data_IF_166822129874
#
_entry.id   IF_166822129874
#
_cell.length_a   1.000
_cell.length_b   1.000
_cell.length_c   1.000
_cell.angle_alpha   90.00
_cell.angle_beta   90.00
_cell.angle_gamma   90.00
#
_symmetry.space_group_name_H-M   'P 1'
#
loop_
_entity.id
_entity.type
_entity.pdbx_description
1 polymer ?
#
# COMPACT_ATOMS: atom_id res chain seq x y z
N UNK A 1 -24.40 34.98 0.46
CA UNK A 1 -23.59 34.50 1.10
C UNK A 1 -24.57 33.15 1.77
N UNK A 2 -23.92 32.08 1.40
CA UNK A 2 -24.71 30.71 1.73
C UNK A 2 -23.30 30.04 1.85
N UNK A 3 -23.28 29.38 3.41
CA UNK A 3 -21.69 28.82 3.74
C UNK A 3 -21.86 27.47 2.94
N UNK A 4 -20.57 26.76 3.27
CA UNK A 4 -20.06 25.57 2.84
C UNK A 4 -20.34 24.64 3.88
N UNK A 5 -21.08 23.94 3.28
CA UNK A 5 -21.14 23.07 4.36
C UNK A 5 -20.34 21.58 3.91
N UNK A 6 -19.13 21.52 4.57
CA UNK A 6 -18.01 20.72 4.33
C UNK A 6 -18.27 19.64 4.55
N UNK A 7 -18.74 18.29 3.75
CA UNK A 7 -19.30 17.47 4.10
C UNK A 7 -17.92 15.99 4.77
N UNK A 8 -17.89 16.13 5.69
CA UNK A 8 -16.74 15.81 6.75
C UNK A 8 -17.32 14.12 6.89
N UNK A 9 -17.62 13.12 6.33
CA UNK A 9 -18.27 11.88 6.65
C UNK A 9 -17.05 11.09 5.86
N UNK A 10 -16.30 10.21 7.00
CA UNK A 10 -15.32 9.32 6.65
C UNK A 10 -16.30 7.51 6.64
N UNK A 11 -17.58 7.93 7.62
CA UNK A 11 -18.09 6.40 7.50
C UNK A 11 -19.72 6.77 7.07
N UNK A 12 -20.52 7.15 6.51
CA UNK A 12 -21.87 7.08 6.17
C UNK A 12 -22.59 7.19 7.49
N UNK A 13 -22.48 8.41 7.79
CA UNK A 13 -23.31 8.66 9.70
C UNK A 13 -22.57 8.46 10.57
N UNK A 14 -21.53 7.85 11.35
CA UNK A 14 -21.94 7.15 12.68
C UNK A 14 -20.53 7.41 13.46
N UNK A 15 -19.65 8.22 12.88
CA UNK A 15 -18.79 9.34 13.60
C UNK A 15 -18.52 10.54 13.32
N UNK A 16 -19.30 11.04 13.89
CA UNK A 16 -18.85 13.12 13.50
C UNK A 16 -17.87 13.78 14.43
N UNK A 17 -16.65 13.67 13.71
CA UNK A 17 -15.37 14.41 14.32
C UNK A 17 -16.01 15.50 14.92
N UNK A 18 -15.86 16.05 15.85
CA UNK A 18 -15.75 18.09 16.30
C UNK A 18 -14.99 18.77 15.91
N UNK A 19 -13.76 17.95 15.49
CA UNK A 19 -12.30 18.80 15.42
C UNK A 19 -11.40 17.77 14.83
N UNK A 20 -10.47 18.54 14.20
CA UNK A 20 -9.73 18.03 13.28
C UNK A 20 -8.46 16.88 13.88
N UNK A 21 -8.36 17.12 14.90
CA UNK A 21 -7.35 16.50 16.04
C UNK A 21 -7.88 15.00 16.09
N UNK A 22 -9.37 14.88 16.88
CA UNK A 22 -10.04 13.86 17.19
C UNK A 22 -10.10 12.92 15.82
N UNK A 23 -10.13 13.02 15.12
CA UNK A 23 -10.37 12.79 13.69
C UNK A 23 -8.92 12.13 12.99
N UNK A 24 -7.87 12.82 13.60
CA UNK A 24 -6.57 12.10 13.45
C UNK A 24 -6.16 10.96 14.31
N UNK A 25 -6.35 11.44 15.68
CA UNK A 25 -6.58 10.71 17.13
C UNK A 25 -6.94 8.93 16.70
N UNK A 26 -8.14 9.26 16.08
CA UNK A 26 -8.99 7.97 15.61
C UNK A 26 -8.52 7.56 14.25
N UNK A 27 -7.81 8.15 13.74
CA UNK A 27 -7.18 7.56 12.84
C UNK A 27 -5.65 6.31 12.82
N UNK A 28 -4.92 7.29 13.88
CA UNK A 28 -4.14 7.03 13.85
C UNK A 28 -4.05 5.30 15.38
N UNK A 29 -5.05 5.31 15.66
CA UNK A 29 -6.01 4.78 16.88
C UNK A 29 -6.19 2.86 15.66
N UNK A 30 -7.10 3.47 14.41
CA UNK A 30 -7.39 2.42 13.59
C UNK A 30 -5.94 1.91 12.80
N UNK A 31 -5.37 2.59 12.36
CA UNK A 31 -4.10 2.24 11.76
C UNK A 31 -3.01 1.11 12.53
N UNK A 32 -2.96 1.63 13.84
CA UNK A 32 -2.55 0.86 15.00
C UNK A 32 -2.96 -0.54 15.26
N UNK A 33 -4.16 -0.32 15.42
CA UNK A 33 -5.00 -1.96 15.36
C UNK A 33 -4.51 -2.55 14.28
N UNK A 34 -4.60 -1.79 12.98
CA UNK A 34 -4.19 -2.79 11.75
C UNK A 34 -3.16 -3.54 11.90
N UNK A 35 -2.04 -2.38 12.28
CA UNK A 35 -0.59 -2.81 11.83
C UNK A 35 -0.09 -3.60 13.19
N UNK A 36 -1.34 -4.01 14.27
CA UNK A 36 -0.90 -4.47 15.49
C UNK A 36 -1.68 -6.40 14.60
N UNK A 37 -2.61 -6.39 14.01
CA UNK A 37 -3.23 -7.46 13.50
C UNK A 37 -2.35 -8.21 12.23
N UNK A 38 -2.04 -7.14 11.45
CA UNK A 38 -0.48 -7.49 10.33
C UNK A 38 0.37 -8.10 11.06
N UNK A 39 1.61 -7.58 12.47
CA UNK A 39 2.12 -8.74 12.81
C UNK A 39 1.98 -9.36 13.54
N UNK A 40 0.50 -9.76 14.36
CA UNK A 40 0.07 -10.87 14.71
C UNK A 40 0.12 -12.14 13.74
N UNK A 41 -0.61 -11.92 12.31
CA UNK A 41 -0.95 -12.58 11.67
C UNK A 41 -0.13 -12.91 10.75
N UNK A 42 1.46 -12.19 10.49
CA UNK A 42 2.54 -12.38 10.36
C UNK A 42 3.15 -13.20 11.54
N UNK A 43 3.23 -13.66 12.53
CA UNK A 43 3.85 -14.40 13.43
C UNK A 43 3.00 -15.45 13.49
N UNK A 44 1.60 -15.37 13.29
CA UNK A 44 1.18 -17.12 14.17
C UNK A 44 1.20 -17.59 12.26
N UNK A 45 0.92 -16.71 11.08
CA UNK A 45 0.67 -17.72 9.95
C UNK A 45 0.09 -18.95 9.77
N UNK A 46 -1.52 -18.25 10.49
CA UNK A 46 -2.35 -19.46 10.33
C UNK A 46 -2.31 -20.32 8.90
N UNK A 47 -2.23 -21.84 9.00
CA UNK A 47 -2.31 -22.65 8.07
C UNK A 47 -3.82 -22.81 7.30
N UNK A 48 -5.10 -22.29 7.46
CA UNK A 48 -6.17 -21.62 6.72
C UNK A 48 -5.79 -20.24 5.58
N UNK A 49 -4.49 -19.58 5.83
CA UNK A 49 -3.91 -18.67 5.19
C UNK A 49 -3.03 -18.98 4.25
N UNK A 50 -2.42 -20.29 4.72
CA UNK A 50 -1.53 -20.95 3.79
C UNK A 50 -1.48 -21.32 2.32
N UNK A 51 -3.03 -21.35 1.94
CA UNK A 51 -3.39 -22.13 0.75
C UNK A 51 -3.08 -21.41 -0.08
N UNK A 52 -2.56 -21.60 -1.52
CA UNK A 52 -1.53 -20.87 -2.60
C UNK A 52 -3.27 -20.04 -3.35
N UNK A 53 -3.41 -18.68 -3.30
CA UNK A 53 -4.37 -18.61 -4.51
C UNK A 53 -3.45 -17.35 -5.67
N UNK A 54 -3.51 -17.80 -6.75
CA UNK A 54 -2.72 -17.26 -8.06
C UNK A 54 -1.02 -17.01 -7.78
N UNK A 55 -0.60 -18.13 -7.64
CA UNK A 55 0.83 -18.80 -7.25
C UNK A 55 1.29 -17.76 -5.95
N UNK A 56 0.36 -17.46 -5.24
CA UNK A 56 0.98 -16.91 -3.92
C UNK A 56 0.30 -17.07 -2.83
N UNK A 57 0.77 -17.48 -1.83
CA UNK A 57 0.05 -17.71 -0.35
C UNK A 57 -1.18 -16.57 -0.17
N UNK A 58 -2.55 -16.81 0.08
CA UNK A 58 -3.30 -16.12 0.20
C UNK A 58 -2.53 -14.81 1.60
N UNK A 59 -2.17 -15.56 2.19
CA UNK A 59 -0.99 -14.58 3.54
C UNK A 59 -0.68 -13.52 2.56
N UNK A 60 0.01 -13.33 1.92
CA UNK A 60 0.24 -12.71 1.27
C UNK A 60 -0.41 -11.34 0.57
N UNK A 61 -1.76 -11.64 -0.33
CA UNK A 61 -2.29 -11.57 -0.59
C UNK A 61 -3.25 -10.25 0.90
N UNK A 62 -3.26 -10.94 1.50
CA UNK A 62 -4.21 -10.37 2.69
C UNK A 62 -2.91 -8.96 3.54
N UNK A 63 -1.88 -8.83 3.04
CA UNK A 63 -0.68 -8.54 3.73
C UNK A 63 -0.52 -7.01 2.52
N UNK A 64 -0.23 -7.42 1.28
CA UNK A 64 -1.07 -6.10 0.04
C UNK A 64 -1.62 -5.65 0.31
N UNK A 65 -3.08 -6.10 0.13
CA UNK A 65 -4.14 -5.32 0.98
C UNK A 65 -3.82 -4.44 1.91
N UNK A 66 -4.06 -4.98 3.12
CA UNK A 66 -3.80 -4.16 4.57
C UNK A 66 -2.67 -3.13 4.20
N UNK A 67 -1.42 -3.58 3.45
CA UNK A 67 -0.46 -2.28 3.37
C UNK A 67 -0.96 -1.00 2.45
N UNK A 68 -1.60 -1.18 1.06
CA UNK A 68 -2.26 -0.16 0.72
C UNK A 68 -3.55 0.49 1.12
N UNK A 69 -4.06 -0.18 2.24
CA UNK A 69 -5.24 0.20 2.77
C UNK A 69 -4.78 1.14 4.02
N UNK A 70 -3.60 0.74 4.54
CA UNK A 70 -2.63 1.45 5.13
C UNK A 70 -2.36 2.51 4.72
N UNK A 71 -1.35 2.74 3.64
CA UNK A 71 -1.09 3.85 2.58
C UNK A 71 -2.12 4.72 2.64
N UNK A 72 -3.00 4.14 2.47
CA UNK A 72 -4.29 5.54 1.58
C UNK A 72 -4.90 6.08 3.11
N UNK A 73 -4.75 5.51 4.25
CA UNK A 73 -5.28 6.56 4.85
C UNK A 73 -4.03 7.07 5.98
N UNK A 74 -2.85 6.46 5.71
CA UNK A 74 -1.57 7.61 5.76
C UNK A 74 -1.80 9.23 5.21
N UNK A 75 -1.94 8.74 3.82
CA UNK A 75 -1.65 9.47 3.04
C UNK A 75 -2.60 10.64 2.69
N UNK A 76 -4.24 9.94 3.10
CA UNK A 76 -5.16 11.06 3.06
C UNK A 76 -5.25 12.04 4.62
N UNK A 77 -5.11 11.14 5.38
CA UNK A 77 -5.53 11.59 6.98
C UNK A 77 -3.71 12.48 7.33
N UNK A 78 -2.64 11.85 7.43
CA UNK A 78 -1.50 12.25 8.04
C UNK A 78 -1.09 13.00 7.09
N UNK A 79 -0.92 12.75 5.85
CA UNK A 79 -0.11 14.31 4.54
C UNK A 79 -0.95 15.28 4.03
N UNK A 80 -2.81 14.68 4.82
CA UNK A 80 -3.42 16.19 4.48
C UNK A 80 -3.85 15.99 2.90
N UNK A 81 -3.84 15.19 2.37
CA UNK A 81 -4.14 15.08 0.65
C UNK A 81 -5.52 15.50 0.80
N UNK A 82 -6.89 14.78 0.83
CA UNK A 82 -8.25 15.17 1.47
C UNK A 82 -8.15 16.15 1.56
N UNK A 83 -7.74 17.00 2.25
CA UNK A 83 -7.80 18.34 2.13
C UNK A 83 -7.90 19.73 1.10
N UNK A 84 -6.73 19.07 0.11
CA UNK A 84 -5.89 19.34 -0.99
C UNK A 84 -6.53 19.97 -2.38
N UNK A 85 -6.22 20.35 -2.89
CA UNK A 85 -6.67 20.64 -4.23
C UNK A 85 -6.59 19.50 -5.26
N UNK A 86 -7.67 19.23 -5.87
CA UNK A 86 -8.17 17.57 -6.92
C UNK A 86 -7.30 17.63 -7.78
N UNK A 87 -6.42 18.58 -8.30
CA UNK A 87 -4.94 18.37 -9.30
C UNK A 87 -4.19 18.23 -8.89
N UNK A 88 -3.95 18.92 -7.44
CA UNK A 88 -2.76 18.51 -6.61
C UNK A 88 -2.68 17.18 -6.13
N UNK A 89 -3.92 16.62 -5.32
CA UNK A 89 -3.92 15.41 -5.22
C UNK A 89 -3.36 14.55 -6.86
N UNK A 90 -4.54 14.79 -7.66
CA UNK A 90 -4.02 13.90 -8.68
C UNK A 90 -2.82 13.82 -9.23
N UNK A 91 -2.04 14.67 -9.23
CA UNK A 91 -0.41 14.71 -9.74
C UNK A 91 0.09 13.76 -8.70
N UNK A 92 0.24 14.05 -7.46
CA UNK A 92 0.81 12.72 -6.45
C UNK A 92 0.61 11.36 -6.86
N UNK A 93 -0.50 11.28 -6.69
CA UNK A 93 -1.23 9.95 -7.31
C UNK A 93 -0.53 9.44 -8.54
N UNK A 94 -0.76 10.13 -9.32
CA UNK A 94 -0.29 9.17 -11.00
C UNK A 94 1.00 9.42 -11.05
N UNK A 95 1.93 10.75 -10.53
CA UNK A 95 2.76 10.26 -10.83
C UNK A 95 3.73 8.90 -9.21
N UNK A 96 3.03 8.51 -8.37
CA UNK A 96 3.65 7.66 -7.87
C UNK A 96 3.03 6.08 -8.45
N UNK A 97 1.50 5.98 -9.18
CA UNK A 97 1.47 5.19 -9.97
C UNK A 97 2.24 4.65 -10.90
N UNK A 98 2.44 5.80 -11.73
CA UNK A 98 3.47 5.98 -13.01
C UNK A 98 4.97 5.27 -12.80
N UNK A 99 5.44 5.52 -11.24
CA UNK A 99 6.71 5.63 -10.44
C UNK A 99 6.61 3.62 -10.65
N UNK A 100 5.52 3.41 -9.66
CA UNK A 100 5.65 1.80 -9.32
C UNK A 100 5.09 1.15 -10.62
N UNK A 101 5.21 1.41 -11.66
CA UNK A 101 4.68 0.39 -12.92
C UNK A 101 5.95 0.84 -13.51
N UNK A 102 6.75 1.81 -13.63
CA UNK A 102 7.79 2.42 -14.24
C UNK A 102 8.75 0.94 -13.71
N UNK A 103 9.44 1.58 -12.43
CA UNK A 103 10.11 0.18 -11.30
C UNK A 103 10.09 -1.57 -11.64
N UNK A 104 8.47 -1.32 -11.51
CA UNK A 104 7.99 -3.03 -12.46
C UNK A 104 8.97 -3.51 -13.53
N UNK A 105 8.67 -2.41 -14.16
CA UNK A 105 9.06 -3.38 -15.90
C UNK A 105 10.57 -2.88 -16.12
N UNK A 106 10.93 -1.68 -15.54
CA UNK A 106 12.84 -2.04 -14.89
C UNK A 106 13.15 -3.41 -14.77
N UNK A 107 12.51 -3.73 -13.21
CA UNK A 107 13.03 -4.91 -12.67
C UNK A 107 12.59 -6.05 -13.41
N UNK A 108 11.18 -6.15 -14.18
CA UNK A 108 11.26 -7.44 -15.16
C UNK A 108 12.32 -7.60 -16.55
N UNK A 109 12.57 -6.43 -16.86
CA UNK A 109 13.60 -6.37 -17.73
C UNK A 109 15.25 -6.61 -17.03
N UNK A 110 15.42 -6.02 -16.07
CA UNK A 110 16.54 -6.15 -15.58
C UNK A 110 16.90 -7.39 -15.17
N UNK A 111 16.03 -8.47 -14.38
CA UNK A 111 15.92 -9.73 -14.31
C UNK A 111 16.07 -10.12 -15.11
N UNK A 112 15.55 -10.42 -16.20
CA UNK A 112 15.89 -11.15 -17.65
C UNK A 112 16.86 -11.08 -18.65
N UNK A 113 17.48 -9.93 -18.37
CA UNK A 113 18.87 -9.60 -18.43
C UNK A 113 19.95 -10.44 -18.06
N UNK A 114 20.04 -10.32 -17.06
CA UNK A 114 20.68 -11.05 -15.28
C UNK A 114 20.33 -12.49 -15.88
N UNK A 115 19.23 -12.84 -15.82
CA UNK A 115 18.73 -14.38 -15.94
C UNK A 115 19.39 -15.08 -17.39
N UNK A 116 19.26 -14.55 -18.37
CA UNK A 116 19.88 -14.87 -20.12
C UNK A 116 21.41 -14.75 -20.47
N UNK A 117 22.13 -13.93 -19.34
CA UNK A 117 23.48 -13.77 -18.88
C UNK A 117 24.38 -14.79 -17.96
N UNK A 118 23.39 -15.79 -16.98
CA UNK A 118 23.45 -16.64 -16.63
C UNK A 118 23.53 -18.20 -17.15
N UNK A 119 22.44 -17.94 -17.90
CA UNK A 119 22.38 -19.39 -18.42
C UNK A 119 23.26 -19.35 -20.19
N UNK A 120 23.89 -18.44 -20.29
CA UNK A 120 24.30 -18.47 -21.92
C UNK A 120 25.57 -19.65 -21.28
N UNK A 121 26.08 -20.58 -21.70
CA UNK A 121 27.32 -21.28 -21.75
C UNK A 121 28.44 -21.16 -22.13
N UNK A 122 28.63 -20.16 -22.93
CA UNK A 122 29.74 -19.38 -23.57
C UNK A 122 30.15 -18.71 -22.56
N UNK A 123 29.46 -17.75 -21.71
CA UNK A 123 29.73 -16.88 -20.45
C UNK A 123 30.70 -17.71 -19.19
N UNK A 124 31.98 -16.89 -19.13
CA UNK A 124 32.79 -17.27 -17.82
C UNK A 124 32.25 -17.03 -16.58
N UNK A 125 31.42 -16.77 -16.19
CA UNK A 125 30.81 -16.39 -14.83
C UNK A 125 30.66 -17.81 -14.17
N UNK A 126 31.49 -17.96 -13.27
CA UNK A 126 31.83 -19.21 -12.68
C UNK A 126 30.90 -19.03 -11.10
N UNK A 127 29.42 -20.27 -11.11
CA UNK A 127 28.80 -20.40 -10.56
C UNK A 127 29.21 -21.53 -9.36
N UNK A 128 30.55 -21.23 -8.89
CA UNK A 128 31.08 -21.91 -7.77
C UNK A 128 30.49 -21.33 -6.45
N UNK A 129 28.94 -21.49 -5.83
CA UNK A 129 29.08 -21.17 -4.50
C UNK A 129 28.46 -22.54 -3.98
#
# INVERSE_FOLDING_TARGET
MAGHAHKLEIFRGLIKFKSNTQKIIGVLILLSIVTLVEVVLGIYKPEVLNQSFANLKLLNWVFIILTIVKAYYITWDFMHMRDETSILRRVVVWTAVFLILYLSFIFIQEAGYIFDEFDDPSNYIKTDF
#
